data_IF_961754001205
#
_entry.id   IF_961754001205
#
_cell.length_a   1.000
_cell.length_b   1.000
_cell.length_c   1.000
_cell.angle_alpha   90.00
_cell.angle_beta   90.00
_cell.angle_gamma   90.00
#
_symmetry.space_group_name_H-M   'P 1'
#
loop_
_entity.id
_entity.type
_entity.pdbx_description
1 polymer ?
#
# COMPACT_ATOMS: atom_id res chain seq x y z
N UNK A 1 9.46 -18.45 -14.46
CA UNK A 1 8.56 -19.33 -13.04
C UNK A 1 7.17 -18.98 -13.67
N UNK A 2 5.91 -19.65 -13.33
CA UNK A 2 4.85 -19.76 -13.99
C UNK A 2 4.01 -18.32 -13.35
N UNK A 3 3.25 -17.57 -14.03
CA UNK A 3 1.79 -16.68 -13.68
C UNK A 3 1.41 -17.31 -12.84
N UNK A 4 0.76 -17.03 -11.65
CA UNK A 4 -0.15 -17.49 -10.47
C UNK A 4 -1.32 -17.25 -11.46
N UNK A 5 -2.35 -18.33 -11.06
CA UNK A 5 -3.44 -17.97 -11.53
C UNK A 5 -4.66 -17.63 -10.44
N UNK A 6 -4.21 -17.55 -9.33
CA UNK A 6 -4.65 -16.87 -7.96
C UNK A 6 -4.95 -15.45 -7.98
N UNK A 7 -6.45 -14.75 -8.20
CA UNK A 7 -6.39 -13.39 -8.10
C UNK A 7 -5.54 -12.59 -7.15
N UNK A 8 -5.14 -11.09 -7.37
CA UNK A 8 -4.44 -10.46 -6.62
C UNK A 8 -5.19 -10.12 -5.30
N UNK A 9 -6.27 -9.95 -5.52
CA UNK A 9 -7.11 -9.82 -3.95
C UNK A 9 -6.91 -10.91 -3.09
N UNK A 10 -6.67 -12.00 -3.72
CA UNK A 10 -6.74 -13.12 -2.28
C UNK A 10 -5.43 -13.44 -2.13
N UNK A 11 -4.37 -12.80 -2.12
CA UNK A 11 -3.29 -12.81 -2.15
C UNK A 11 -2.47 -12.24 -0.74
N UNK A 12 -2.14 -12.68 -0.23
CA UNK A 12 -1.32 -11.93 1.15
C UNK A 12 -0.30 -10.92 0.75
N UNK A 13 -0.28 -9.73 1.59
CA UNK A 13 0.40 -8.57 1.35
C UNK A 13 2.02 -8.82 0.87
N UNK A 14 2.65 -9.65 1.69
CA UNK A 14 4.11 -10.41 1.20
C UNK A 14 3.93 -11.28 -0.17
N UNK A 15 2.90 -11.75 -0.50
CA UNK A 15 3.09 -12.45 -1.64
C UNK A 15 2.84 -11.50 -2.73
N UNK A 16 1.60 -10.70 -2.78
CA UNK A 16 1.26 -9.70 -3.24
C UNK A 16 2.94 -9.02 -4.17
N UNK A 17 3.90 -8.57 -3.17
CA UNK A 17 4.79 -7.85 -3.52
C UNK A 17 5.79 -8.54 -4.27
N UNK A 18 5.81 -9.91 -3.60
CA UNK A 18 7.06 -10.37 -3.84
C UNK A 18 6.66 -11.04 -5.15
N UNK A 19 5.85 -11.44 -5.97
CA UNK A 19 5.24 -11.87 -7.46
C UNK A 19 5.34 -10.45 -8.07
N UNK A 20 4.97 -9.55 -7.61
CA UNK A 20 5.31 -7.94 -8.53
C UNK A 20 7.18 -7.83 -8.77
N UNK A 21 7.66 -8.48 -7.76
CA UNK A 21 9.00 -7.95 -7.52
C UNK A 21 9.34 -8.88 -9.07
N UNK A 22 9.37 -10.19 -8.64
CA UNK A 22 10.10 -11.36 -9.26
C UNK A 22 9.25 -11.18 -11.19
N UNK A 23 8.05 -10.72 -10.95
CA UNK A 23 7.71 -10.27 -12.42
C UNK A 23 8.87 -9.14 -12.88
N UNK A 24 8.56 -7.95 -12.44
CA UNK A 24 9.86 -7.24 -12.80
C UNK A 24 11.18 -7.62 -13.28
N UNK A 25 12.00 -8.34 -12.37
CA UNK A 25 12.85 -8.88 -12.86
C UNK A 25 13.05 -9.65 -14.16
N UNK A 26 11.69 -10.55 -14.20
CA UNK A 26 12.02 -11.86 -14.87
C UNK A 26 11.51 -10.77 -16.77
N UNK A 27 11.17 -9.23 -16.91
CA UNK A 27 10.87 -8.96 -17.79
C UNK A 27 12.08 -8.49 -18.52
N UNK A 28 12.86 -8.45 -17.73
CA UNK A 28 14.18 -7.47 -18.58
C UNK A 28 15.34 -8.81 -19.15
N UNK A 29 14.27 -10.34 -18.66
CA UNK A 29 15.43 -11.24 -19.40
C UNK A 29 14.06 -12.04 -21.00
N UNK A 30 12.93 -11.75 -20.53
CA UNK A 30 11.85 -12.34 -21.45
C UNK A 30 11.91 -11.95 -23.05
N UNK A 31 12.20 -12.97 -23.88
CA UNK A 31 12.06 -12.67 -25.76
C UNK A 31 10.84 -12.61 -25.42
N UNK A 32 10.78 -11.47 -26.84
CA UNK A 32 9.35 -10.88 -27.18
C UNK A 32 7.83 -11.82 -27.49
N UNK A 33 6.71 -12.12 -26.95
CA UNK A 33 5.44 -12.77 -27.50
C UNK A 33 4.22 -12.58 -26.61
N UNK A 34 3.92 -13.62 -27.07
CA UNK A 34 2.13 -13.48 -26.15
C UNK A 34 2.60 -13.92 -24.55
N UNK A 35 3.72 -14.25 -24.18
CA UNK A 35 3.53 -14.74 -22.72
C UNK A 35 4.20 -13.16 -22.37
N UNK A 36 4.49 -12.04 -22.90
CA UNK A 36 5.05 -10.86 -22.20
C UNK A 36 3.87 -10.00 -22.21
N UNK A 37 2.62 -9.92 -22.91
CA UNK A 37 1.00 -9.25 -23.00
C UNK A 37 0.57 -10.12 -21.60
N UNK A 38 0.52 -11.36 -21.17
CA UNK A 38 0.12 -12.00 -20.17
C UNK A 38 1.11 -11.30 -18.81
N UNK A 39 2.29 -11.59 -19.03
CA UNK A 39 3.15 -10.83 -17.77
C UNK A 39 2.58 -9.59 -17.51
N UNK A 40 2.39 -8.53 -18.44
CA UNK A 40 2.17 -6.89 -18.46
C UNK A 40 0.96 -7.03 -17.47
N UNK A 41 -0.49 -7.51 -18.15
CA UNK A 41 -1.10 -7.57 -17.65
C UNK A 41 -1.50 -8.05 -16.12
N UNK A 42 -0.84 -9.33 -15.95
CA UNK A 42 -0.70 -9.77 -14.30
C UNK A 42 -0.20 -8.63 -13.28
N UNK A 43 0.97 -8.16 -14.36
CA UNK A 43 1.59 -6.90 -13.58
C UNK A 43 0.84 -5.50 -12.77
N UNK A 44 0.03 -5.19 -14.41
CA UNK A 44 -0.80 -3.75 -14.09
C UNK A 44 -2.15 -4.43 -12.84
N UNK A 45 -3.08 -5.90 -12.53
CA UNK A 45 -3.73 -6.08 -11.80
C UNK A 45 -3.02 -5.82 -10.80
N UNK A 46 -1.34 -6.73 -10.20
CA UNK A 46 -1.09 -6.74 -9.31
C UNK A 46 -1.07 -5.05 -8.65
N UNK A 47 -0.07 -4.18 -9.39
CA UNK A 47 0.08 -3.09 -9.34
C UNK A 47 -1.19 -2.20 -8.70
N UNK A 48 -2.85 -2.38 -9.22
CA UNK A 48 -3.77 -2.05 -8.88
C UNK A 48 -4.18 -2.21 -7.46
N UNK A 49 -4.23 -3.73 -7.32
CA UNK A 49 -4.62 -3.98 -5.71
C UNK A 49 -3.06 -3.12 -4.72
N UNK A 50 -2.36 -3.30 -5.19
CA UNK A 50 -1.01 -3.13 -4.08
C UNK A 50 -1.72 -1.67 -4.18
N UNK A 51 -2.18 -0.72 -4.90
CA UNK A 51 -2.46 0.98 -4.80
C UNK A 51 -3.45 0.97 -3.84
N UNK A 52 -4.99 0.40 -4.12
CA UNK A 52 -5.79 0.12 -3.22
C UNK A 52 -5.75 0.18 -2.06
N UNK A 53 -5.19 -1.29 -1.82
CA UNK A 53 -4.58 -1.48 -0.07
C UNK A 53 -3.91 -0.43 0.42
N UNK A 54 -2.69 0.47 -0.17
CA UNK A 54 -2.15 1.35 0.08
C UNK A 54 -2.94 3.07 0.75
N UNK A 55 -3.81 3.25 -0.71
CA UNK A 55 -4.86 4.07 -0.17
C UNK A 55 -5.80 3.86 1.02
N UNK A 56 -6.22 2.38 1.32
CA UNK A 56 -6.57 2.36 2.13
C UNK A 56 -6.50 2.32 3.64
N UNK A 57 -4.63 1.99 3.72
CA UNK A 57 -4.39 2.29 5.05
C UNK A 57 -3.98 3.84 5.15
N UNK A 58 -3.79 4.35 4.47
CA UNK A 58 -3.62 5.81 4.10
C UNK A 58 -4.81 6.63 4.97
N UNK A 59 -6.14 5.94 4.20
CA UNK A 59 -7.20 7.23 4.58
C UNK A 59 -7.55 6.42 6.42
N UNK A 60 -7.31 5.08 6.77
CA UNK A 60 -7.16 4.49 8.31
C UNK A 60 -5.94 5.35 9.02
N UNK A 61 -4.74 5.32 8.52
CA UNK A 61 -3.63 6.41 9.19
C UNK A 61 -4.23 7.60 9.42
N UNK A 62 -4.93 8.20 8.45
CA UNK A 62 -5.76 9.85 8.51
C UNK A 62 -6.84 10.02 9.71
N UNK A 63 -7.86 8.83 9.53
CA UNK A 63 -8.44 8.76 10.87
C UNK A 63 -8.02 8.61 12.32
N UNK A 64 -6.76 7.84 12.17
CA UNK A 64 -6.17 8.08 13.61
C UNK A 64 -5.11 8.99 13.94
N UNK A 65 -4.58 9.63 13.01
CA UNK A 65 -4.06 10.90 13.37
C UNK A 65 -4.85 12.01 13.54
N UNK A 66 -5.64 12.16 13.44
CA UNK A 66 -7.09 13.63 13.77
C UNK A 66 -7.14 13.43 15.25
N UNK A 67 -7.39 12.92 16.11
CA UNK A 67 -7.99 12.93 16.95
C UNK A 67 -6.69 13.53 18.37
N UNK A 68 -6.42 14.58 18.46
CA UNK A 68 -6.44 15.42 19.41
C UNK A 68 -6.47 16.73 19.70
N UNK A 69 -7.37 18.01 20.03
CA UNK A 69 -7.61 18.60 20.43
C UNK A 69 -5.69 19.16 21.18
N UNK A 70 -5.30 19.43 21.02
CA UNK A 70 -4.33 20.43 21.51
C UNK A 70 -5.08 21.23 22.82
N UNK A 71 -4.24 20.39 24.13
CA UNK A 71 -4.64 20.41 25.42
C UNK A 71 -4.66 22.35 25.77
N UNK A 72 -6.02 22.68 25.58
CA UNK A 72 -5.83 24.61 26.23
C UNK A 72 -4.57 24.30 27.12
N UNK A 73 -4.17 25.41 27.38
CA UNK A 73 -3.27 25.70 28.38
C UNK A 73 -4.37 26.05 29.39
N UNK A 74 -3.79 25.44 30.14
CA UNK A 74 -4.89 25.43 32.01
C UNK A 74 -4.51 26.70 32.57
N UNK A 75 -5.73 27.19 32.62
CA UNK A 75 -5.60 28.92 33.09
C UNK A 75 -4.63 29.22 33.79
N UNK A 76 -3.76 30.17 34.28
CA UNK A 76 -2.55 30.48 34.89
C UNK A 76 -3.63 30.97 36.30
N UNK A 77 -3.87 30.46 37.47
CA UNK A 77 -4.09 31.16 38.35
C UNK A 77 -3.48 32.02 38.65
N UNK A 78 -3.30 33.24 38.89
CA UNK A 78 -2.39 34.35 39.27
C UNK A 78 -2.25 34.28 40.87
N UNK A 79 -1.48 34.01 41.71
CA UNK A 79 -1.76 34.15 43.11
C UNK A 79 -2.40 35.45 43.57
N UNK A 80 -3.10 35.50 44.03
CA UNK A 80 -3.74 37.16 44.69
C UNK A 80 -3.30 37.84 45.85
N UNK A 81 -2.01 38.70 45.51
CA UNK A 81 -1.04 39.43 46.17
C UNK A 81 -1.98 40.18 47.54
N UNK A 82 -2.34 39.36 49.03
CA UNK A 82 -2.73 40.23 49.58
C UNK A 82 -1.16 40.95 50.21
#
# INVERSE_FOLDING_TARGET
>A
MGIRETPPEDLAERELFAEFVELLDESAESEAGYSEARLRARRADLLAEIGDRLEALEAARSLIGGTGPEPEPAPRHEPEVN
#
